data_IF_606323843279
#
_entry.id   IF_606323843279
#
_cell.length_a   1.000
_cell.length_b   1.000
_cell.length_c   1.000
_cell.angle_alpha   90.00
_cell.angle_beta   90.00
_cell.angle_gamma   90.00
#
_symmetry.space_group_name_H-M   'P 1'
#
loop_
_entity.id
_entity.type
_entity.pdbx_description
1 polymer ?
#
# COMPACT_ATOMS: atom_id res chain seq x y z
N UNK A 1 -12.81 21.72 -3.20
CA UNK A 1 -11.27 21.38 -3.87
C UNK A 1 -11.00 21.15 -5.24
N UNK A 2 -11.94 21.84 -6.03
CA UNK A 2 -11.79 22.13 -7.81
C UNK A 2 -10.15 22.79 -8.20
N UNK A 3 -9.47 23.28 -7.53
CA UNK A 3 -8.02 23.91 -7.88
C UNK A 3 -7.22 22.55 -7.52
N UNK A 4 -7.76 21.95 -6.58
CA UNK A 4 -6.39 21.39 -6.15
C UNK A 4 -5.85 20.01 -6.91
N UNK A 5 -5.06 19.62 -7.82
CA UNK A 5 -4.94 18.47 -8.44
C UNK A 5 -4.46 17.09 -7.72
N UNK A 6 -5.50 17.07 -7.08
CA UNK A 6 -5.55 15.92 -6.05
C UNK A 6 -5.40 14.55 -6.94
N UNK A 7 -6.33 14.20 -7.79
CA UNK A 7 -6.06 12.60 -8.81
C UNK A 7 -4.67 12.76 -9.34
N UNK A 8 -3.89 13.99 -9.56
CA UNK A 8 -2.63 14.19 -10.58
C UNK A 8 -1.51 13.27 -9.36
N UNK A 9 -1.82 14.27 -8.05
CA UNK A 9 -0.45 13.35 -6.87
C UNK A 9 -0.83 12.51 -6.98
N UNK A 10 -2.26 11.85 -6.32
CA UNK A 10 -2.39 10.61 -6.26
C UNK A 10 -1.78 9.56 -7.24
N UNK A 11 -1.96 9.94 -8.25
CA UNK A 11 -1.17 9.11 -9.28
C UNK A 11 -0.32 9.11 -9.19
N UNK A 12 0.75 10.33 -9.49
CA UNK A 12 2.37 10.19 -8.99
C UNK A 12 3.13 9.48 -7.77
N UNK A 13 2.18 9.82 -6.57
CA UNK A 13 2.88 8.81 -5.67
C UNK A 13 2.47 7.13 -6.09
N UNK A 14 1.19 6.95 -6.86
CA UNK A 14 1.14 5.49 -7.02
C UNK A 14 2.42 5.29 -7.75
N UNK A 15 2.70 6.32 -9.12
CA UNK A 15 4.06 5.54 -9.85
C UNK A 15 5.23 5.02 -8.90
N UNK A 16 5.29 6.18 -7.62
CA UNK A 16 6.63 5.95 -6.59
C UNK A 16 5.99 4.91 -6.42
N UNK A 17 4.98 4.85 -5.58
CA UNK A 17 4.92 3.19 -4.70
C UNK A 17 5.00 2.08 -5.25
N UNK A 18 4.43 1.84 -6.66
CA UNK A 18 4.53 1.04 -7.34
C UNK A 18 6.20 0.47 -7.88
N UNK A 19 6.92 1.39 -8.43
CA UNK A 19 8.18 1.41 -8.73
C UNK A 19 8.94 1.14 -8.01
N UNK A 20 9.28 2.09 -6.39
CA UNK A 20 10.58 2.30 -5.86
C UNK A 20 10.24 2.19 -4.08
N UNK A 21 8.53 2.77 -3.87
CA UNK A 21 8.58 2.92 -2.24
C UNK A 21 7.41 2.14 -1.65
N UNK A 22 7.54 1.09 -1.89
CA UNK A 22 6.54 -0.17 -0.72
C UNK A 22 6.17 0.57 0.26
N UNK A 23 6.87 1.29 1.26
CA UNK A 23 6.17 1.71 2.27
C UNK A 23 4.90 2.75 2.38
N UNK A 24 4.94 3.71 1.33
CA UNK A 24 3.70 3.76 1.09
C UNK A 24 2.64 3.13 0.38
N UNK A 25 2.70 1.85 0.48
CA UNK A 25 1.67 1.10 0.11
C UNK A 25 0.38 1.41 0.41
N UNK A 26 0.07 1.56 1.98
CA UNK A 26 -1.57 1.79 2.35
C UNK A 26 -1.70 3.05 2.08
N UNK A 27 -1.12 4.23 2.41
CA UNK A 27 -1.40 5.62 2.39
C UNK A 27 -2.00 6.17 0.65
N UNK A 28 -1.63 5.54 -0.03
CA UNK A 28 -1.69 5.97 -1.60
C UNK A 28 -2.62 4.76 -1.84
N UNK A 29 -2.97 3.38 -1.27
CA UNK A 29 -4.58 3.16 -2.05
C UNK A 29 -5.38 3.41 -0.92
N UNK A 30 -5.29 4.05 0.19
CA UNK A 30 -6.57 5.13 1.02
C UNK A 30 -6.81 6.16 0.15
N UNK A 31 -5.99 7.20 -0.30
CA UNK A 31 -6.15 8.11 -1.49
C UNK A 31 -6.64 8.05 -2.14
N UNK A 32 -6.67 6.89 -2.88
CA UNK A 32 -7.66 6.81 -4.34
C UNK A 32 -8.88 6.29 -4.51
N UNK A 33 -8.79 5.78 -2.57
CA UNK A 33 -10.38 5.75 -2.01
C UNK A 33 -11.09 7.21 -2.48
N UNK A 34 -10.68 8.12 -1.93
CA UNK A 34 -11.51 9.41 -2.17
C UNK A 34 -11.17 10.09 -3.51
N UNK A 35 -10.69 9.96 -4.54
CA UNK A 35 -10.18 10.74 -5.58
C UNK A 35 -11.53 10.65 -5.86
N UNK A 36 -12.41 10.30 -6.45
CA UNK A 36 -13.68 11.41 -6.84
C UNK A 36 -14.42 12.72 -5.86
N UNK A 37 -14.47 12.36 -4.81
CA UNK A 37 -14.74 13.80 -3.92
C UNK A 37 -13.81 13.68 -2.60
N UNK A 38 -12.59 14.60 -2.62
CA UNK A 38 -11.61 14.25 -1.63
C UNK A 38 -12.02 15.31 -0.98
N UNK A 39 -11.88 15.27 0.46
CA UNK A 39 -11.48 16.20 1.80
C UNK A 39 -10.22 16.98 1.77
N UNK A 40 -10.47 18.38 2.32
CA UNK A 40 -9.30 19.26 3.23
C UNK A 40 -8.50 18.30 4.14
N UNK A 41 -9.05 17.02 4.95
CA UNK A 41 -7.60 16.46 5.72
C UNK A 41 -7.70 15.35 4.49
N UNK A 42 -8.02 14.85 3.79
CA UNK A 42 -7.68 14.13 2.30
C UNK A 42 -5.98 14.95 1.64
N UNK A 43 -6.57 15.83 1.81
CA UNK A 43 -5.26 16.66 1.18
C UNK A 43 -3.89 17.13 1.95
N UNK A 44 -4.47 16.93 3.12
CA UNK A 44 -3.56 17.36 4.43
C UNK A 44 -2.42 15.74 4.77
N UNK A 45 -3.34 14.71 4.51
CA UNK A 45 -2.73 13.11 4.67
C UNK A 45 -2.12 13.08 3.31
N UNK A 46 -2.36 13.77 1.92
CA UNK A 46 -1.25 13.59 1.06
C UNK A 46 0.11 14.25 1.12
N UNK A 47 -0.25 15.84 1.28
CA UNK A 47 1.26 16.48 2.08
C UNK A 47 1.79 16.13 2.99
N UNK A 48 1.24 14.88 3.82
CA UNK A 48 2.23 14.98 4.77
C UNK A 48 2.92 13.61 4.12
N UNK A 49 2.54 12.71 3.22
CA UNK A 49 3.09 11.39 2.64
C UNK A 49 4.48 12.04 1.83
N UNK A 50 3.95 13.28 1.27
CA UNK A 50 4.84 13.99 0.12
C UNK A 50 5.78 14.65 1.30
N UNK A 51 5.61 14.93 2.30
CA UNK A 51 6.76 15.74 2.81
C UNK A 51 7.71 14.31 3.53
N UNK A 52 7.07 13.11 3.63
CA UNK A 52 7.45 11.59 4.58
C UNK A 52 8.72 11.54 2.99
N UNK A 53 8.32 11.54 2.01
CA UNK A 53 8.73 11.37 0.59
C UNK A 53 10.13 12.16 0.85
N UNK A 54 9.83 13.62 0.51
CA UNK A 54 11.37 14.43 0.49
C UNK A 54 12.38 14.24 2.26
N UNK A 55 11.79 13.71 3.33
CA UNK A 55 12.58 13.91 4.27
C UNK A 55 13.51 12.55 3.68
N UNK A 56 12.71 11.14 2.93
CA UNK A 56 13.25 9.82 3.05
C UNK A 56 13.79 10.19 1.38
N UNK A 57 14.55 10.63 0.70
CA UNK A 57 14.68 10.82 -0.75
C UNK A 57 15.87 9.39 -1.10
N UNK A 58 16.51 8.93 -0.37
CA UNK A 58 17.32 8.80 0.13
C UNK A 58 17.53 7.33 0.28
N UNK A 59 16.03 7.19 0.37
CA UNK A 59 15.89 5.75 0.88
C UNK A 59 15.75 5.01 -0.85
N UNK A 60 15.98 3.56 -1.20
CA UNK A 60 16.29 2.83 -2.37
C UNK A 60 16.09 1.40 -2.05
N UNK A 61 15.78 0.64 -2.83
CA UNK A 61 15.51 -0.96 -2.73
C UNK A 61 17.54 -1.30 -3.26
N UNK A 62 17.64 -2.34 -2.25
CA UNK A 62 19.01 -3.02 -2.55
C UNK A 62 19.03 -3.80 -2.68
N UNK A 63 19.11 -4.61 -4.34
CA UNK A 63 19.57 -5.98 -4.80
C UNK A 63 20.68 -5.91 -4.36
N UNK A 64 21.40 -7.26 -4.01
CA UNK A 64 22.29 -8.00 -3.75
C UNK A 64 22.17 -9.12 -4.97
N UNK A 65 23.48 -9.74 -5.37
CA UNK A 65 24.02 -11.33 -5.67
C UNK A 65 24.16 -12.08 -4.51
N UNK A 66 23.66 -13.04 -4.85
CA UNK A 66 23.49 -14.25 -3.99
C UNK A 66 23.69 -15.55 -4.77
N UNK A 67 24.72 -16.33 -4.46
CA UNK A 67 24.10 -17.94 -5.05
C UNK A 67 22.91 -18.71 -4.78
N UNK A 68 22.80 -18.53 -3.50
CA UNK A 68 21.16 -18.96 -2.96
C UNK A 68 20.00 -18.13 -3.64
N UNK A 69 19.44 -18.67 -4.26
CA UNK A 69 17.66 -17.80 -4.20
C UNK A 69 16.81 -18.24 -3.51
N UNK A 70 16.43 -17.43 -3.16
CA UNK A 70 15.76 -17.29 -1.48
C UNK A 70 14.89 -16.39 -1.96
N UNK A 71 13.20 -16.97 -1.58
CA UNK A 71 11.67 -16.13 -1.98
C UNK A 71 11.37 -16.33 0.03
N UNK A 72 11.10 -15.06 0.22
CA UNK A 72 10.37 -15.10 1.23
C UNK A 72 9.09 -14.25 1.54
N UNK A 73 8.07 -14.26 1.76
CA UNK A 73 6.79 -13.52 1.30
C UNK A 73 6.29 -13.42 2.94
N UNK A 74 5.47 -12.37 3.27
CA UNK A 74 4.77 -11.84 4.56
C UNK A 74 3.40 -11.53 3.44
N UNK A 75 2.20 -12.03 4.16
CA UNK A 75 1.01 -11.11 4.39
C UNK A 75 0.65 -10.91 5.87
N UNK A 76 -0.07 -10.03 5.61
CA UNK A 76 -1.42 -9.39 7.19
C UNK A 76 -2.45 -8.75 6.64
N UNK A 77 -3.55 -8.81 7.53
CA UNK A 77 -4.21 -8.17 7.39
C UNK A 77 -5.46 -7.24 8.14
N UNK A 78 -5.55 -5.97 7.89
CA UNK A 78 -6.19 -5.43 9.06
C UNK A 78 -7.93 -5.03 9.24
N UNK A 79 -8.27 -6.41 9.84
CA UNK A 79 -9.96 -6.53 10.39
C UNK A 79 -10.54 -5.60 10.28
N UNK A 80 -11.49 -5.50 9.60
CA UNK A 80 -12.47 -4.14 9.83
C UNK A 80 -11.63 -3.06 9.61
N UNK A 81 -10.47 -2.59 9.03
CA UNK A 81 -10.24 -1.30 9.27
C UNK A 81 -10.27 0.29 8.27
N UNK A 82 -10.97 -0.70 7.27
CA UNK A 82 -12.78 0.39 6.98
C UNK A 82 -13.17 0.69 7.52
N UNK A 83 -14.37 1.83 8.46
CA UNK A 83 -15.18 2.12 8.99
C UNK A 83 -16.26 2.48 8.49
N UNK A 84 -16.29 2.97 7.43
CA UNK A 84 -17.41 2.92 6.29
C UNK A 84 -17.84 2.09 6.00
N UNK A 85 -17.27 0.94 5.18
CA UNK A 85 -17.57 -0.44 4.64
C UNK A 85 -17.48 -1.69 5.52
N UNK A 86 -16.73 -1.33 6.26
CA UNK A 86 -16.13 -2.74 7.36
C UNK A 86 -15.37 -3.72 6.11
N UNK A 87 -14.56 -3.61 5.58
CA UNK A 87 -14.01 -4.28 4.70
C UNK A 87 -12.77 -3.98 4.83
N UNK A 88 -11.80 -5.11 5.30
CA UNK A 88 -10.76 -4.98 5.85
C UNK A 88 -9.70 -4.79 4.43
N UNK A 89 -8.79 -4.52 4.74
CA UNK A 89 -7.25 -4.04 3.64
C UNK A 89 -6.10 -5.01 3.96
N UNK A 90 -5.91 -5.55 2.77
CA UNK A 90 -4.90 -6.51 2.63
C UNK A 90 -3.52 -6.21 2.60
N UNK A 91 -2.63 -6.67 2.85
CA UNK A 91 -1.29 -6.38 2.48
C UNK A 91 -0.08 -7.65 2.20
N UNK A 92 0.93 -7.78 1.43
CA UNK A 92 1.66 -8.49 1.34
C UNK A 92 3.09 -7.98 0.43
N UNK A 93 4.16 -8.64 0.71
CA UNK A 93 5.49 -8.17 0.30
C UNK A 93 6.29 -9.59 0.08
N UNK A 94 6.74 -9.46 -0.74
CA UNK A 94 8.17 -10.36 -1.35
C UNK A 94 9.38 -10.04 -1.37
N UNK A 95 9.81 -11.27 -0.79
CA UNK A 95 11.75 -10.59 -0.81
C UNK A 95 12.02 -11.67 -1.39
N UNK A 96 12.74 -11.50 -2.30
CA UNK A 96 14.17 -11.92 -3.06
C UNK A 96 15.79 -11.62 -2.55
N UNK A 97 16.20 -12.55 -2.31
CA UNK A 97 17.56 -12.37 -1.37
C UNK A 97 17.72 -11.16 -0.15
N UNK A 98 16.33 -11.26 0.35
CA UNK A 98 16.36 -10.27 1.09
C UNK A 98 16.19 -8.99 0.65
N UNK A 99 16.00 -8.60 -0.20
CA UNK A 99 15.28 -7.46 -1.45
C UNK A 99 14.16 -7.54 -1.72
N UNK A 100 13.25 -6.57 -1.28
CA UNK A 100 11.83 -6.56 -1.47
C UNK A 100 11.80 -6.24 -3.18
N UNK A 101 10.66 -7.04 -3.84
CA UNK A 101 11.05 -7.63 -5.43
C UNK A 101 9.25 -7.57 -6.28
N UNK A 102 8.23 -7.50 -4.88
CA UNK A 102 6.37 -7.40 -5.11
C UNK A 102 5.86 -6.74 -4.07
N UNK A 103 4.99 -6.22 -3.88
CA UNK A 103 4.14 -5.92 -2.23
C UNK A 103 2.91 -5.19 -3.19
N UNK A 104 1.98 -5.47 -2.20
CA UNK A 104 1.15 -4.54 -2.33
C UNK A 104 -0.46 -4.67 -1.26
N UNK A 105 -0.95 -3.10 -1.16
CA UNK A 105 -2.11 -2.70 0.11
C UNK A 105 -3.21 -2.99 -1.08
N UNK A 106 -4.40 -3.41 -0.77
CA UNK A 106 -5.49 -3.38 -1.13
C UNK A 106 -6.54 -3.76 -0.65
N UNK A 107 -7.63 -3.07 -0.64
CA UNK A 107 -9.04 -2.96 0.05
C UNK A 107 -9.60 -5.07 -0.05
N UNK A 108 -9.77 -5.48 0.58
CA UNK A 108 -10.98 -6.47 0.43
C UNK A 108 -11.72 -6.79 -0.81
N UNK A 109 -12.42 -7.28 -1.42
CA UNK A 109 -13.86 -7.31 -2.00
C UNK A 109 -14.68 -7.61 -1.39
N UNK A 110 -14.79 -8.50 -0.28
CA UNK A 110 -15.47 -8.70 0.59
C UNK A 110 -14.82 -8.71 2.28
N UNK A 111 -16.37 -8.64 2.56
CA UNK A 111 -16.13 -8.48 4.22
C UNK A 111 -15.91 -9.55 5.01
N UNK A 112 -14.92 -9.58 5.01
CA UNK A 112 -14.79 -10.46 6.50
C UNK A 112 -15.59 -10.71 7.99
N UNK A 113 -15.50 -12.07 8.09
CA UNK A 113 -16.75 -12.21 9.97
C UNK A 113 -15.91 -12.10 10.68
N UNK A 114 -14.28 -12.21 10.82
CA UNK A 114 -13.10 -12.52 11.82
C UNK A 114 -11.92 -11.98 10.85
N UNK A 115 -11.14 -11.82 12.32
CA UNK A 115 -9.76 -11.68 12.05
C UNK A 115 -9.40 -12.74 10.90
N UNK A 116 -9.04 -13.83 11.77
CA UNK A 116 -8.87 -14.92 11.05
C UNK A 116 -9.14 -15.02 9.62
N UNK A 117 -10.40 -14.57 9.33
CA UNK A 117 -11.42 -14.71 7.55
C UNK A 117 -10.66 -13.89 6.98
N UNK A 118 -9.95 -12.38 7.71
CA UNK A 118 -9.36 -11.31 7.04
C UNK A 118 -7.79 -12.02 6.37
N UNK A 119 -6.88 -12.65 7.46
CA UNK A 119 -5.57 -13.13 7.16
C UNK A 119 -5.64 -13.91 6.03
N UNK A 120 -6.97 -14.94 6.00
CA UNK A 120 -6.55 -15.88 5.02
C UNK A 120 -6.96 -15.54 4.00
N UNK A 121 -7.90 -14.00 3.28
CA UNK A 121 -8.13 -13.84 2.23
C UNK A 121 -6.58 -12.87 2.02
N UNK A 122 -6.11 -12.30 2.92
CA UNK A 122 -5.28 -11.42 2.33
C UNK A 122 -3.85 -12.65 1.83
N UNK A 123 -3.22 -13.51 2.68
CA UNK A 123 -2.80 -14.73 2.25
C UNK A 123 -2.82 -15.52 0.60
N UNK A 124 -4.28 -15.83 0.61
CA UNK A 124 -4.80 -15.99 -0.85
C UNK A 124 -4.49 -14.78 -1.79
N UNK A 125 -4.76 -13.88 -1.86
CA UNK A 125 -4.61 -12.72 -2.68
C UNK A 125 -2.76 -12.20 -2.73
N UNK A 126 -1.92 -13.06 -2.01
CA UNK A 126 -0.56 -12.59 -2.28
C UNK A 126 -0.50 -13.87 -3.04
N UNK A 127 -1.12 -15.18 -3.22
CA UNK A 127 -0.54 -16.14 -3.83
C UNK A 127 -1.29 -16.42 -5.39
N UNK A 128 -2.67 -16.08 -5.23
CA UNK A 128 -3.47 -15.75 -6.85
C UNK A 128 -2.78 -15.68 -7.61
#
# INVERSE_FOLDING_TARGET
>A
MKDIPYASVVGSLMYAQVCTRPDIGYPVEMFGRYQSNPDIEHWKAVKTVMRYLQGNKDFKLIYRHSDRLEVVAYSDSNFVGNTDTRKSTSGYIFLLIGSVVSWKSIKQTIVASSTMEAEFIACYEATA
#
